data_IF_388085927115
#
_entry.id   IF_388085927115
#
_cell.length_a   1.000
_cell.length_b   1.000
_cell.length_c   1.000
_cell.angle_alpha   90.00
_cell.angle_beta   90.00
_cell.angle_gamma   90.00
#
_symmetry.space_group_name_H-M   'P 1'
#
loop_
_entity.id
_entity.type
_entity.pdbx_description
1 polymer ?
#
# COMPACT_ATOMS: atom_id res chain seq x y z
N UNK A 1 12.85 5.47 4.26
CA UNK A 1 12.63 3.86 3.42
C UNK A 1 12.15 3.03 4.10
N UNK A 2 10.37 2.45 3.63
CA UNK A 2 9.77 2.16 3.83
C UNK A 2 9.97 0.37 4.74
N UNK A 3 10.05 0.21 6.06
CA UNK A 3 10.28 -1.24 6.65
C UNK A 3 8.48 -1.77 6.72
N UNK A 4 8.94 -3.31 6.00
CA UNK A 4 8.12 -3.75 6.15
C UNK A 4 7.60 -4.54 7.43
N UNK A 5 8.40 -4.28 8.24
CA UNK A 5 7.76 -4.51 9.89
C UNK A 5 6.75 -4.03 10.61
N UNK A 6 6.74 -2.37 10.29
CA UNK A 6 5.87 -1.37 10.85
C UNK A 6 4.65 -2.13 9.70
N UNK A 7 4.63 -1.92 8.74
CA UNK A 7 3.25 -2.70 8.19
C UNK A 7 2.58 -3.98 8.91
N UNK A 8 3.57 -4.77 9.21
CA UNK A 8 2.99 -5.83 10.09
C UNK A 8 2.02 -5.68 11.41
N UNK A 9 2.38 -4.22 12.00
CA UNK A 9 2.04 -3.76 13.39
C UNK A 9 0.57 -3.02 12.83
N UNK A 10 0.34 -3.24 11.93
CA UNK A 10 -1.29 -2.53 11.14
C UNK A 10 -2.43 -3.41 11.35
N UNK A 11 -3.64 -2.79 11.31
CA UNK A 11 -4.88 -3.76 11.36
C UNK A 11 -5.02 -3.69 10.17
N UNK A 12 -5.99 -4.62 9.62
CA UNK A 12 -6.49 -4.62 8.24
C UNK A 12 -7.13 -3.55 7.81
N UNK A 13 -8.22 -3.01 8.52
CA UNK A 13 -8.61 -1.46 8.06
C UNK A 13 -7.60 -0.57 8.05
N UNK A 14 -6.34 -0.24 8.64
CA UNK A 14 -5.35 0.62 8.42
C UNK A 14 -4.68 0.36 7.28
N UNK A 15 -4.82 -1.14 7.17
CA UNK A 15 -3.62 -1.64 6.12
C UNK A 15 -4.52 -0.74 4.50
N UNK A 16 -6.45 -1.10 4.83
CA UNK A 16 -6.94 -0.80 3.52
C UNK A 16 -7.00 0.42 3.53
N UNK A 17 -6.77 1.62 4.56
CA UNK A 17 -6.66 2.92 4.70
C UNK A 17 -5.53 3.17 3.90
N UNK A 18 -3.96 3.00 4.07
CA UNK A 18 -3.05 3.11 3.76
C UNK A 18 -2.98 2.84 2.00
N UNK A 19 -3.26 1.71 1.71
CA UNK A 19 -3.82 1.51 0.28
C UNK A 19 -3.85 2.81 -0.83
N UNK A 20 -5.36 3.30 0.29
CA UNK A 20 -6.56 3.88 -0.74
C UNK A 20 -5.68 5.25 -0.16
N UNK A 21 -5.37 5.97 0.42
CA UNK A 21 -3.80 7.06 0.71
C UNK A 21 -3.03 6.96 -0.80
N UNK A 22 -2.29 5.86 -0.72
CA UNK A 22 -0.99 5.45 -1.58
C UNK A 22 -1.98 5.87 -3.68
N UNK A 23 -3.00 4.99 -3.41
CA UNK A 23 -3.69 5.10 -4.96
C UNK A 23 -4.03 6.41 -4.94
N UNK A 24 -4.65 7.42 -4.41
CA UNK A 24 -4.77 8.38 -4.40
C UNK A 24 -4.03 9.72 -4.52
N UNK A 25 -2.32 9.26 -3.92
CA UNK A 25 -1.56 10.20 -4.04
C UNK A 25 -0.68 9.74 -5.17
N UNK A 26 -0.36 8.56 -6.00
CA UNK A 26 -0.57 8.26 -7.04
C UNK A 26 -1.59 9.19 -8.26
N UNK A 27 -2.42 9.09 -8.32
CA UNK A 27 -3.49 9.69 -9.07
C UNK A 27 -2.69 11.38 -9.07
N UNK A 28 -2.40 11.68 -8.21
CA UNK A 28 -2.09 13.56 -7.95
C UNK A 28 -0.97 13.40 -8.63
N UNK A 29 0.13 12.32 -8.22
CA UNK A 29 1.37 12.81 -9.08
C UNK A 29 1.31 12.38 -10.02
N UNK A 30 0.49 11.64 -11.13
CA UNK A 30 0.12 11.31 -12.41
C UNK A 30 -0.38 12.94 -13.28
N UNK A 31 -1.51 13.29 -12.15
CA UNK A 31 -2.64 14.64 -12.88
C UNK A 31 -1.35 16.09 -12.91
N UNK A 32 -0.29 15.74 -11.49
CA UNK A 32 0.77 16.81 -11.98
C UNK A 32 1.93 16.76 -13.16
N UNK A 33 2.19 15.10 -13.65
CA UNK A 33 3.31 15.28 -14.55
C UNK A 33 2.42 15.67 -15.95
N UNK A 34 1.16 14.90 -16.01
CA UNK A 34 0.53 15.70 -16.97
C UNK A 34 0.46 16.99 -17.38
N UNK A 35 0.27 17.46 -16.17
CA UNK A 35 0.18 19.62 -16.38
C UNK A 35 1.32 19.68 -15.87
N UNK A 36 2.69 19.02 -16.36
CA UNK A 36 4.02 19.57 -16.52
C UNK A 36 4.17 20.14 -14.86
N UNK A 37 3.24 20.33 -13.85
CA UNK A 37 3.53 20.88 -12.60
C UNK A 37 4.84 20.19 -12.01
N UNK A 38 5.77 21.26 -11.29
CA UNK A 38 6.98 20.23 -10.30
C UNK A 38 6.21 19.32 -9.51
N UNK A 39 6.90 18.36 -9.29
CA UNK A 39 6.37 16.84 -8.39
C UNK A 39 8.27 16.04 -8.63
N UNK A 40 8.09 15.69 -7.10
CA UNK A 40 9.19 14.78 -6.71
C UNK A 40 8.76 13.40 -7.22
N UNK A 41 10.16 13.55 -8.19
CA UNK A 41 9.48 11.73 -9.27
C UNK A 41 9.94 10.38 -7.90
N UNK A 42 10.68 10.52 -7.37
CA UNK A 42 10.83 9.54 -5.92
C UNK A 42 10.02 9.06 -5.46
N UNK A 43 8.89 9.64 -5.01
CA UNK A 43 7.88 9.31 -4.49
C UNK A 43 7.14 8.40 -5.31
N UNK A 44 6.90 8.63 -7.04
CA UNK A 44 6.54 6.79 -7.46
C UNK A 44 7.05 5.76 -7.30
N UNK A 45 8.63 5.63 -6.80
CA UNK A 45 9.23 4.52 -6.61
C UNK A 45 9.11 4.09 -5.04
N UNK A 46 8.88 5.19 -4.12
CA UNK A 46 8.34 4.98 -2.82
C UNK A 46 6.83 4.54 -2.49
N UNK A 47 6.07 5.24 -3.55
CA UNK A 47 4.53 4.59 -3.65
C UNK A 47 4.62 3.38 -3.90
N UNK A 48 5.21 2.75 -4.83
CA UNK A 48 5.30 1.45 -5.03
C UNK A 48 6.05 0.54 -4.20
N UNK A 49 6.86 0.77 -3.95
CA UNK A 49 7.63 -0.17 -3.02
C UNK A 49 6.80 0.02 -1.54
N UNK A 50 5.83 0.68 -1.34
CA UNK A 50 5.13 0.83 -0.03
C UNK A 50 3.75 0.12 -0.01
N UNK A 51 3.29 0.36 -1.58
CA UNK A 51 2.33 -0.46 -2.12
C UNK A 51 2.45 -1.94 -1.82
N UNK A 52 3.56 -1.99 -2.86
CA UNK A 52 4.02 -3.89 -2.54
C UNK A 52 3.75 -4.34 -1.10
N UNK A 53 4.30 -3.85 -0.05
CA UNK A 53 4.54 -4.19 1.07
C UNK A 53 3.44 -4.31 1.38
N UNK A 54 2.48 -3.83 1.30
CA UNK A 54 0.85 -3.37 2.03
C UNK A 54 0.31 -4.77 1.48
N UNK A 55 0.44 -4.60 -0.28
CA UNK A 55 -0.73 -6.17 -0.43
C UNK A 55 -0.01 -7.02 -0.02
N UNK A 56 1.46 -7.35 0.00
CA UNK A 56 1.85 -8.61 0.48
C UNK A 56 1.12 -9.04 1.94
N UNK A 57 1.03 -8.17 3.31
CA UNK A 57 0.50 -8.30 3.84
C UNK A 57 -0.57 -8.48 4.10
N UNK A 58 -1.31 -7.69 3.14
CA UNK A 58 -2.93 -7.94 3.33
C UNK A 58 -3.31 -9.47 2.72
N UNK A 59 -2.73 -9.75 1.80
CA UNK A 59 -2.83 -11.27 1.24
C UNK A 59 -2.42 -12.38 2.04
N UNK A 60 -0.90 -12.06 2.97
CA UNK A 60 -0.80 -13.05 3.70
C UNK A 60 -1.67 -13.14 5.13
N UNK A 61 -2.43 -12.18 5.60
CA UNK A 61 -3.12 -12.37 6.70
C UNK A 61 -4.69 -12.79 6.22
N UNK A 62 -5.25 -12.05 4.71
CA UNK A 62 -6.25 -12.80 4.25
C UNK A 62 -6.09 -14.57 4.34
N UNK A 63 -4.79 -15.00 3.50
CA UNK A 63 -4.80 -15.95 3.52
C UNK A 63 -4.74 -17.13 4.88
N UNK A 64 -4.68 -16.70 5.46
CA UNK A 64 -4.31 -17.16 7.24
C UNK A 64 -5.60 -17.36 7.50
N UNK A 65 -6.40 -15.85 7.48
CA UNK A 65 -7.86 -16.28 7.83
C UNK A 65 -8.71 -17.22 6.89
N UNK A 66 -8.33 -17.66 5.34
CA UNK A 66 -9.06 -18.90 4.93
C UNK A 66 -8.85 -19.90 5.75
N UNK A 67 -7.58 -20.30 5.80
CA UNK A 67 -7.32 -21.72 6.21
C UNK A 67 -7.75 -22.05 7.19
N UNK A 68 -7.53 -20.96 8.68
CA UNK A 68 -8.23 -21.15 9.59
C UNK A 68 -10.12 -21.25 9.63
N UNK A 69 -10.71 -20.55 8.52
CA UNK A 69 -12.15 -20.95 8.22
C UNK A 69 -12.13 -22.47 7.90
N UNK A 70 -11.00 -23.10 6.83
CA UNK A 70 -11.09 -24.81 6.54
C UNK A 70 -11.19 -24.76 7.46
N UNK A 71 -10.63 -25.20 8.50
CA UNK A 71 -10.18 -25.98 9.78
C UNK A 71 -11.60 -26.40 11.39
N UNK A 72 -12.25 -25.43 10.96
CA UNK A 72 -13.47 -24.79 11.84
C UNK A 72 -14.16 -25.42 11.48
#
# INVERSE_FOLDING_TARGET
>A
MSNISEIRQLTGEEIHKEILLIKKQNLELRFKKATRQSFKSHLFKNNKRRLAQLLTVEQEVRSILLVIAFSL
#
